data_IF_899642191290
#
_entry.id   IF_899642191290
#
_cell.length_a   1.000
_cell.length_b   1.000
_cell.length_c   1.000
_cell.angle_alpha   90.00
_cell.angle_beta   90.00
_cell.angle_gamma   90.00
#
_symmetry.space_group_name_H-M   'P 1'
#
loop_
_entity.id
_entity.type
_entity.pdbx_description
1 polymer ?
#
# COMPACT_ATOMS: atom_id res chain seq x y z
N UNK A 1 -25.25 18.16 -55.01
CA UNK A 1 -24.14 17.85 -54.94
C UNK A 1 -23.42 16.88 -53.79
N UNK A 2 -23.09 15.62 -54.49
CA UNK A 2 -22.99 14.55 -53.25
C UNK A 2 -21.58 15.17 -52.72
N UNK A 3 -21.69 14.82 -51.21
CA UNK A 3 -20.47 15.09 -50.51
C UNK A 3 -19.89 13.74 -49.89
N UNK A 4 -18.44 13.59 -49.84
CA UNK A 4 -17.17 12.78 -49.17
C UNK A 4 -17.31 13.71 -48.07
N UNK A 5 -17.53 12.75 -46.79
CA UNK A 5 -17.54 13.04 -45.76
C UNK A 5 -16.05 12.44 -45.23
N UNK A 6 -15.33 11.73 -45.47
CA UNK A 6 -13.98 11.32 -45.57
C UNK A 6 -12.73 12.35 -46.10
N UNK A 7 -13.06 12.97 -47.02
CA UNK A 7 -11.90 13.67 -48.58
C UNK A 7 -12.65 15.05 -48.14
N UNK A 8 -13.24 15.38 -47.46
CA UNK A 8 -14.45 16.77 -47.15
C UNK A 8 -13.96 17.43 -48.97
N UNK A 9 -14.77 16.75 -49.77
CA UNK A 9 -14.75 17.33 -50.84
C UNK A 9 -16.59 16.85 -51.74
N UNK A 10 -16.95 18.27 -52.33
CA UNK A 10 -18.23 17.83 -53.21
C UNK A 10 -18.30 17.53 -54.60
N UNK A 11 -19.15 16.67 -55.53
CA UNK A 11 -18.94 16.02 -56.48
C UNK A 11 -20.42 16.30 -57.23
N UNK A 12 -19.94 17.05 -58.56
CA UNK A 12 -21.12 16.87 -59.68
C UNK A 12 -21.81 16.07 -59.05
N UNK A 13 -23.57 16.04 -59.70
CA UNK A 13 -24.52 15.13 -59.08
C UNK A 13 -24.41 14.08 -60.40
N UNK A 14 -24.76 13.13 -59.86
CA UNK A 14 -24.79 11.69 -60.86
C UNK A 14 -23.67 10.62 -60.45
N UNK A 15 -22.22 11.16 -59.83
CA UNK A 15 -21.22 10.19 -59.05
C UNK A 15 -22.10 10.05 -57.50
N UNK A 16 -21.47 9.21 -57.54
CA UNK A 16 -22.10 7.98 -56.07
C UNK A 16 -21.20 7.10 -54.98
N UNK A 17 -20.09 7.52 -56.03
CA UNK A 17 -18.70 6.67 -55.48
C UNK A 17 -17.42 7.54 -55.08
N UNK A 18 -16.88 8.11 -53.76
CA UNK A 18 -15.74 9.38 -54.14
C UNK A 18 -15.01 8.65 -54.73
N UNK A 19 -14.17 9.50 -55.46
CA UNK A 19 -12.33 9.06 -56.51
C UNK A 19 -11.71 8.54 -55.68
N UNK A 20 -11.25 9.34 -54.58
CA UNK A 20 -10.03 9.19 -53.86
C UNK A 20 -10.09 8.13 -52.83
N UNK A 21 -11.46 8.11 -51.71
CA UNK A 21 -11.35 7.18 -50.63
C UNK A 21 -12.14 5.80 -51.36
N UNK A 22 -12.88 5.71 -52.19
CA UNK A 22 -13.72 4.60 -52.85
C UNK A 22 -14.99 4.54 -51.90
N UNK A 23 -15.39 5.63 -50.79
CA UNK A 23 -16.21 5.82 -49.83
C UNK A 23 -17.80 5.95 -50.82
N UNK A 24 -18.96 5.34 -50.38
CA UNK A 24 -20.44 6.35 -50.92
C UNK A 24 -20.39 7.47 -50.18
N UNK A 25 -20.77 8.08 -51.31
CA UNK A 25 -21.27 9.95 -51.32
C UNK A 25 -22.74 9.96 -50.37
N UNK A 26 -22.80 11.23 -49.38
CA UNK A 26 -23.57 11.38 -48.51
C UNK A 26 -24.40 12.35 -49.90
N UNK A 27 -25.98 12.65 -49.64
CA UNK A 27 -26.68 13.71 -50.63
C UNK A 27 -26.26 14.34 -50.32
N UNK A 28 -26.28 15.52 -49.36
CA UNK A 28 -25.34 16.43 -49.43
C UNK A 28 -24.53 16.77 -48.25
N UNK A 29 -23.67 17.80 -48.01
CA UNK A 29 -22.65 17.90 -46.76
C UNK A 29 -23.30 18.28 -45.30
N UNK A 30 -24.60 18.60 -45.65
CA UNK A 30 -25.28 18.87 -44.20
C UNK A 30 -25.59 17.35 -43.77
N UNK A 31 -26.45 16.31 -44.83
CA UNK A 31 -26.64 15.41 -44.58
C UNK A 31 -25.43 14.51 -43.69
N UNK A 32 -24.33 14.72 -44.09
CA UNK A 32 -23.61 13.75 -43.39
C UNK A 32 -22.74 14.62 -41.73
N UNK A 33 -22.84 15.83 -41.89
CA UNK A 33 -22.39 16.32 -40.49
C UNK A 33 -23.45 16.06 -39.97
N UNK A 34 -24.97 15.82 -40.31
CA UNK A 34 -26.55 15.59 -39.26
C UNK A 34 -26.35 13.84 -38.79
N UNK A 35 -26.06 13.23 -40.00
CA UNK A 35 -25.44 11.82 -39.24
C UNK A 35 -24.17 11.33 -38.05
N UNK A 36 -23.47 12.12 -38.73
CA UNK A 36 -22.46 12.10 -37.38
C UNK A 36 -22.45 12.72 -36.02
N UNK A 37 -23.11 14.07 -36.39
CA UNK A 37 -23.90 14.64 -34.99
C UNK A 37 -24.39 13.99 -34.30
N UNK A 38 -25.33 13.16 -34.97
CA UNK A 38 -26.37 12.09 -34.38
C UNK A 38 -25.78 10.79 -33.81
N UNK A 39 -24.55 10.36 -34.52
CA UNK A 39 -24.02 9.23 -33.78
C UNK A 39 -23.28 9.34 -32.47
N UNK A 40 -22.42 10.73 -32.62
CA UNK A 40 -21.42 11.50 -31.72
C UNK A 40 -22.42 11.59 -30.49
N UNK A 41 -23.59 12.28 -30.67
CA UNK A 41 -24.79 12.32 -29.53
C UNK A 41 -25.28 10.51 -28.91
N UNK A 42 -25.68 9.53 -29.84
CA UNK A 42 -25.91 9.00 -28.92
C UNK A 42 -24.72 7.97 -28.07
N UNK A 43 -23.39 8.26 -28.89
CA UNK A 43 -22.59 7.06 -28.23
C UNK A 43 -22.02 7.89 -27.13
N UNK A 44 -22.03 9.44 -26.73
CA UNK A 44 -22.34 10.25 -26.28
C UNK A 44 -23.16 9.46 -24.61
N UNK A 45 -24.20 10.07 -25.08
CA UNK A 45 -25.66 9.38 -24.20
C UNK A 45 -24.98 7.61 -23.50
N UNK A 46 -24.68 6.78 -24.46
CA UNK A 46 -24.22 5.59 -24.04
C UNK A 46 -23.05 5.73 -23.11
N UNK A 47 -21.80 6.49 -23.24
CA UNK A 47 -21.05 6.15 -22.65
C UNK A 47 -21.34 6.95 -21.05
N UNK A 48 -22.28 7.77 -20.74
CA UNK A 48 -23.42 8.42 -20.14
C UNK A 48 -23.68 7.20 -19.03
N UNK A 49 -24.55 6.65 -19.50
CA UNK A 49 -25.29 5.44 -18.97
C UNK A 49 -24.24 4.29 -18.37
N UNK A 50 -23.33 4.21 -19.11
CA UNK A 50 -22.20 2.95 -18.81
C UNK A 50 -21.57 3.56 -17.32
N UNK A 51 -20.98 5.16 -17.20
CA UNK A 51 -20.19 5.74 -15.99
C UNK A 51 -21.43 5.74 -15.38
N UNK A 52 -22.90 5.93 -15.10
CA UNK A 52 -23.97 6.07 -13.90
C UNK A 52 -23.91 4.25 -13.58
N UNK A 53 -23.71 3.53 -14.24
CA UNK A 53 -23.99 2.20 -13.98
C UNK A 53 -23.02 1.97 -13.14
N UNK A 54 -21.62 2.19 -13.91
CA UNK A 54 -20.22 2.11 -12.67
C UNK A 54 -20.36 2.66 -11.83
N UNK A 55 -21.01 3.69 -11.24
CA UNK A 55 -20.88 4.31 -10.11
C UNK A 55 -21.68 3.77 -9.58
N UNK A 56 -22.64 3.22 -10.12
CA UNK A 56 -23.90 2.72 -8.99
C UNK A 56 -23.43 1.95 -8.03
N UNK A 57 -22.56 0.66 -9.08
CA UNK A 57 -22.14 -0.75 -8.78
C UNK A 57 -20.99 -0.54 -7.44
N UNK A 58 -20.43 0.87 -7.88
CA UNK A 58 -19.04 0.90 -6.75
C UNK A 58 -19.77 1.37 -5.60
N UNK A 59 -20.71 2.25 -5.41
CA UNK A 59 -21.34 2.92 -4.30
C UNK A 59 -22.33 1.29 -3.84
N UNK A 60 -23.12 0.75 -4.04
CA UNK A 60 -23.55 -0.55 -3.51
C UNK A 60 -22.18 -1.18 -3.46
N UNK A 61 -21.12 -1.68 -3.82
CA UNK A 61 -20.05 -2.03 -3.13
C UNK A 61 -19.50 -1.74 -1.73
N UNK A 62 -19.29 -0.16 -1.87
CA UNK A 62 -19.10 0.36 -0.64
C UNK A 62 -20.02 0.31 0.34
N UNK A 63 -21.17 0.14 0.25
CA UNK A 63 -22.07 -0.08 0.96
C UNK A 63 -22.20 -1.34 1.91
N UNK A 64 -22.21 -2.10 0.97
CA UNK A 64 -21.89 -3.64 1.53
C UNK A 64 -20.51 -4.12 2.29
N UNK A 65 -19.60 -3.13 1.79
CA UNK A 65 -18.67 -2.82 3.02
C UNK A 65 -18.95 -1.87 3.85
N UNK A 66 -18.95 -1.26 4.07
CA UNK A 66 -19.39 -0.68 5.44
C UNK A 66 -20.81 -1.40 6.40
N UNK A 67 -21.27 -2.28 5.70
CA UNK A 67 -22.28 -2.67 6.58
C UNK A 67 -21.81 -4.38 7.01
N UNK A 68 -20.93 -4.52 6.22
CA UNK A 68 -19.94 -6.07 6.83
C UNK A 68 -19.36 -5.59 8.29
N UNK A 69 -18.87 -4.01 7.98
CA UNK A 69 -18.08 -3.28 9.18
C UNK A 69 -18.58 -3.11 10.46
N UNK A 70 -20.14 -3.24 10.27
CA UNK A 70 -21.25 -2.15 11.56
C UNK A 70 -21.62 -3.81 11.85
N UNK A 71 -22.15 -4.84 10.92
CA UNK A 71 -22.88 -6.21 11.75
C UNK A 71 -21.40 -7.17 12.14
N UNK A 72 -20.21 -7.21 12.24
CA UNK A 72 -19.26 -7.44 13.21
C UNK A 72 -19.52 -7.45 14.93
N UNK A 73 -19.88 -8.87 15.67
CA UNK A 73 -19.79 -8.36 17.13
C UNK A 73 -18.67 -7.93 17.37
N UNK A 74 -18.14 -7.67 18.41
CA UNK A 74 -16.75 -6.96 18.97
C UNK A 74 -15.66 -8.04 19.46
N UNK A 75 -15.72 -8.31 18.18
CA UNK A 75 -13.86 -9.26 18.99
C UNK A 75 -13.97 -10.28 17.19
N UNK A 76 -13.68 -9.01 16.11
CA UNK A 76 -12.50 -10.04 14.96
C UNK A 76 -11.50 -9.96 15.88
N UNK A 77 -10.47 -11.38 15.59
CA UNK A 77 -8.99 -10.55 15.94
C UNK A 77 -8.88 -9.81 14.71
N UNK A 78 -8.58 -8.81 14.78
CA UNK A 78 -7.74 -8.27 14.41
C UNK A 78 -6.65 -8.95 14.02
N UNK A 79 -6.03 -9.00 12.96
CA UNK A 79 -4.99 -9.76 12.79
C UNK A 79 -3.76 -8.65 13.54
N UNK A 80 -3.54 -9.41 14.97
CA UNK A 80 -2.68 -8.80 15.76
C UNK A 80 -1.18 -8.25 15.09
N UNK A 81 -0.93 -7.17 14.37
CA UNK A 81 -0.06 -6.48 13.76
C UNK A 81 0.76 -7.25 14.82
N UNK A 82 2.03 -7.87 14.79
CA UNK A 82 2.70 -7.63 15.23
C UNK A 82 3.63 -6.85 15.72
N UNK A 83 4.11 -6.75 16.88
CA UNK A 83 4.43 -5.19 17.29
C UNK A 83 5.82 -4.60 16.65
N UNK A 84 5.60 -4.07 15.91
CA UNK A 84 7.00 -3.81 15.10
C UNK A 84 7.75 -2.41 16.26
N UNK A 85 8.92 -2.95 16.94
CA UNK A 85 9.92 -2.36 17.36
C UNK A 85 10.45 -0.71 16.94
N UNK A 86 10.91 0.32 17.31
CA UNK A 86 11.42 1.31 17.09
C UNK A 86 12.72 1.15 15.85
N UNK A 87 13.87 -0.53 16.93
CA UNK A 87 14.80 -0.70 15.98
C UNK A 87 14.38 -1.29 14.53
N UNK A 88 13.35 -2.25 15.06
CA UNK A 88 13.24 -3.25 13.25
C UNK A 88 12.55 -1.72 12.27
N UNK A 89 11.83 -1.07 12.97
CA UNK A 89 11.47 0.37 11.91
C UNK A 89 12.46 1.11 11.24
N UNK A 90 13.69 1.29 12.27
CA UNK A 90 15.02 2.20 11.86
C UNK A 90 15.69 1.19 10.93
N UNK A 91 16.16 -0.19 10.66
CA UNK A 91 16.58 -1.62 9.95
C UNK A 91 16.10 -1.41 8.64
N UNK A 92 14.83 -1.30 8.83
CA UNK A 92 13.42 -0.98 7.60
C UNK A 92 13.75 0.23 6.60
N UNK A 93 13.75 0.99 7.56
CA UNK A 93 14.15 2.66 6.87
C UNK A 93 15.46 2.77 6.29
N UNK A 94 16.38 2.11 7.30
CA UNK A 94 17.90 2.18 6.57
C UNK A 94 18.47 1.55 5.51
N UNK A 95 17.53 -0.01 5.51
CA UNK A 95 17.83 -0.89 4.23
C UNK A 95 17.42 -0.66 3.33
N UNK A 96 15.65 -0.03 3.15
CA UNK A 96 14.91 1.11 2.35
C UNK A 96 15.76 2.06 1.73
N UNK A 97 16.23 2.95 2.53
CA UNK A 97 17.71 4.12 2.55
C UNK A 97 18.50 3.70 1.46
N UNK A 98 18.79 2.49 1.68
CA UNK A 98 19.86 2.09 1.06
C UNK A 98 19.96 1.69 -0.57
N UNK A 99 18.51 1.28 -0.99
CA UNK A 99 18.26 0.28 -1.75
C UNK A 99 18.18 1.59 -2.76
N UNK A 100 17.32 2.67 -2.63
CA UNK A 100 17.16 3.91 -3.32
C UNK A 100 18.55 4.88 -3.46
N UNK A 101 19.37 4.80 -2.78
CA UNK A 101 20.85 5.47 -3.00
C UNK A 101 21.50 4.34 -3.89
N UNK A 102 21.01 3.48 -4.31
CA UNK A 102 22.18 2.49 -5.04
C UNK A 102 21.60 2.84 -6.36
N UNK A 103 20.06 2.67 -6.80
CA UNK A 103 19.47 2.76 -7.89
C UNK A 103 19.69 4.09 -7.88
N UNK A 104 19.22 5.02 -7.63
CA UNK A 104 19.31 6.30 -7.87
C UNK A 104 20.65 6.74 -8.53
N UNK A 105 21.20 6.49 -7.50
CA UNK A 105 23.06 6.60 -7.92
C UNK A 105 23.58 6.18 -9.02
N UNK A 106 23.11 4.64 -9.67
CA UNK A 106 23.78 4.38 -10.41
C UNK A 106 22.67 4.60 -12.00
N UNK A 107 22.18 5.45 -11.82
CA UNK A 107 20.54 5.53 -12.41
C UNK A 107 21.30 7.21 -12.99
N UNK A 108 21.96 7.84 -12.17
CA UNK A 108 22.45 8.83 -12.10
C UNK A 108 23.59 9.42 -12.89
N UNK A 109 24.37 7.99 -12.23
CA UNK A 109 25.89 7.74 -13.02
C UNK A 109 25.37 7.41 -14.52
N UNK A 110 24.56 6.65 -14.66
CA UNK A 110 24.53 6.07 -16.01
C UNK A 110 24.28 7.41 -17.16
N UNK A 111 23.04 8.35 -16.63
CA UNK A 111 22.46 9.71 -17.09
C UNK A 111 23.82 10.56 -17.50
N UNK A 112 24.40 10.55 -16.20
CA UNK A 112 25.87 11.57 -16.61
C UNK A 112 26.90 11.78 -17.69
N UNK A 113 26.86 9.73 -17.86
CA UNK A 113 27.80 9.49 -18.91
C UNK A 113 26.93 9.13 -21.03
N UNK A 114 25.62 9.40 -20.29
CA UNK A 114 24.85 9.79 -21.72
C UNK A 114 25.30 11.55 -21.96
N UNK A 115 25.48 12.53 -20.99
CA UNK A 115 25.33 13.96 -21.44
C UNK A 115 26.85 13.74 -21.68
N UNK A 116 27.81 13.05 -21.64
CA UNK A 116 29.56 13.31 -22.15
C UNK A 116 29.55 12.49 -23.85
N UNK A 117 28.33 11.93 -23.92
CA UNK A 117 28.52 11.00 -25.52
C UNK A 117 29.12 9.65 -25.56
N UNK A 118 28.94 9.20 -23.85
CA UNK A 118 30.40 8.21 -24.39
C UNK A 118 29.12 7.07 -24.57
N UNK A 119 28.07 7.19 -23.96
CA UNK A 119 27.09 5.70 -24.37
C UNK A 119 25.99 6.79 -25.44
N UNK A 120 25.81 6.50 -26.72
CA UNK A 120 24.77 6.74 -27.64
C UNK A 120 23.96 5.79 -27.31
N UNK A 121 22.85 6.71 -26.43
CA UNK A 121 21.33 5.77 -26.10
C UNK A 121 20.79 6.30 -27.76
N UNK A 122 19.67 5.80 -28.26
CA UNK A 122 18.21 6.07 -29.37
C UNK A 122 17.58 7.12 -28.61
N UNK A 123 17.73 7.37 -27.36
CA UNK A 123 16.50 8.82 -26.96
C UNK A 123 16.97 10.19 -27.37
N UNK A 124 16.16 10.90 -27.68
CA UNK A 124 16.36 12.77 -27.95
C UNK A 124 16.15 12.89 -26.65
N UNK A 125 16.92 14.32 -26.45
CA UNK A 125 16.11 15.08 -25.07
C UNK A 125 15.81 14.87 -23.96
N UNK A 126 14.61 14.81 -24.50
CA UNK A 126 13.23 14.16 -23.60
C UNK A 126 13.42 13.15 -22.62
N UNK A 127 14.22 12.20 -23.40
CA UNK A 127 14.66 11.09 -22.65
C UNK A 127 15.95 11.19 -21.67
N UNK A 128 16.97 12.14 -22.06
CA UNK A 128 17.46 12.06 -21.19
C UNK A 128 17.45 12.39 -19.74
N UNK A 129 16.74 14.02 -20.17
CA UNK A 129 16.29 14.67 -19.16
C UNK A 129 15.30 13.96 -18.08
N UNK A 130 14.43 13.22 -18.77
CA UNK A 130 13.45 12.56 -17.45
C UNK A 130 14.30 11.42 -17.34
N UNK A 131 14.93 10.53 -17.69
CA UNK A 131 16.14 9.75 -16.85
C UNK A 131 17.21 10.38 -15.53
N UNK A 132 17.61 11.34 -15.69
CA UNK A 132 18.38 12.48 -14.96
C UNK A 132 17.11 12.65 -13.82
N UNK A 133 16.21 12.98 -13.95
CA UNK A 133 14.96 13.94 -13.02
C UNK A 133 14.37 12.46 -12.24
N UNK A 134 14.25 11.29 -12.67
CA UNK A 134 13.97 10.04 -11.61
C UNK A 134 15.07 9.59 -11.01
N UNK A 135 16.44 9.79 -11.77
CA UNK A 135 17.69 9.25 -10.85
C UNK A 135 17.38 10.54 -9.35
N UNK A 136 17.06 11.66 -9.95
CA UNK A 136 17.24 12.61 -8.71
C UNK A 136 16.13 11.97 -7.62
N UNK A 137 15.26 12.40 -8.17
CA UNK A 137 13.62 11.77 -7.51
C UNK A 137 14.37 10.44 -6.46
N UNK A 138 14.71 9.38 -6.34
CA UNK A 138 15.13 8.34 -5.97
C UNK A 138 16.44 8.52 -5.06
N UNK A 139 17.37 9.53 -5.37
CA UNK A 139 18.09 10.20 -4.29
C UNK A 139 17.75 11.15 -3.26
N UNK A 140 16.73 12.13 -3.92
CA UNK A 140 16.22 12.90 -2.84
C UNK A 140 15.30 11.95 -2.09
N UNK A 141 14.36 10.58 -2.02
CA UNK A 141 13.91 9.94 -1.62
C UNK A 141 14.97 9.34 -0.27
N UNK A 142 16.26 8.66 -1.08
CA UNK A 142 17.10 8.29 -0.35
C UNK A 142 17.28 8.79 0.94
N UNK A 143 17.56 10.49 0.61
CA UNK A 143 18.22 11.55 1.16
C UNK A 143 17.10 11.33 2.70
N UNK A 144 16.01 11.67 2.22
CA UNK A 144 14.68 12.09 3.39
C UNK A 144 14.56 10.88 4.36
N UNK A 145 14.20 9.73 3.56
CA UNK A 145 14.05 7.90 4.56
C UNK A 145 15.25 8.15 5.23
N UNK A 146 16.86 8.51 4.45
CA UNK A 146 17.75 8.03 6.23
C UNK A 146 17.78 9.42 6.71
N UNK A 147 17.01 10.49 6.53
CA UNK A 147 16.56 11.67 7.82
C UNK A 147 15.59 11.14 8.96
N UNK A 148 14.79 10.17 8.22
CA UNK A 148 13.30 9.71 8.94
C UNK A 148 14.62 8.57 9.78
N UNK A 149 14.90 7.75 9.32
CA UNK A 149 15.88 6.56 9.93
C UNK A 149 16.44 7.59 10.90
N UNK A 150 17.45 8.36 10.86
CA UNK A 150 17.95 8.89 11.93
C UNK A 150 17.30 9.58 12.93
N UNK A 151 16.01 10.05 12.83
CA UNK A 151 15.34 10.55 13.80
C UNK A 151 14.35 9.61 14.48
N UNK A 152 14.20 8.71 14.38
CA UNK A 152 13.60 7.24 14.80
C UNK A 152 14.84 6.75 15.81
N UNK A 153 16.22 6.06 15.46
CA UNK A 153 17.50 5.98 15.76
C UNK A 153 17.42 6.53 17.16
N UNK A 154 16.98 8.07 17.74
CA UNK A 154 17.21 8.55 19.29
C UNK A 154 16.34 7.99 20.04
N UNK A 155 14.82 7.34 19.55
CA UNK A 155 13.92 7.07 20.33
C UNK A 155 14.04 5.08 20.75
N UNK A 156 15.31 4.72 20.00
CA UNK A 156 15.47 3.30 20.43
C UNK A 156 15.83 2.59 21.64
N UNK A 157 16.91 3.75 22.41
CA UNK A 157 17.37 3.02 23.24
C UNK A 157 16.36 3.47 24.76
N UNK A 158 15.55 4.45 24.54
CA UNK A 158 14.35 4.85 25.53
C UNK A 158 13.26 4.01 25.19
N UNK A 159 12.95 3.34 23.97
CA UNK A 159 12.16 2.24 23.99
C UNK A 159 12.57 0.93 24.34
N UNK A 160 14.06 0.57 24.43
CA UNK A 160 14.49 -0.73 24.86
C UNK A 160 14.56 -0.83 26.13
N UNK A 161 15.11 0.01 26.74
CA UNK A 161 15.30 0.66 27.95
C UNK A 161 13.90 -0.03 28.94
N UNK A 162 12.69 0.77 28.61
CA UNK A 162 11.58 0.61 28.99
C UNK A 162 10.83 -0.96 29.05
N UNK A 163 11.24 -1.20 27.97
CA UNK A 163 10.84 -2.94 27.35
C UNK A 163 11.70 -3.37 28.61
N UNK A 164 12.65 -3.45 28.28
CA UNK A 164 13.82 -4.34 29.74
C UNK A 164 13.41 -4.05 30.88
N UNK A 165 12.73 -2.87 31.52
CA UNK A 165 12.61 -2.64 32.74
C UNK A 165 11.34 -3.48 32.90
N UNK A 166 10.34 -3.80 32.23
CA UNK A 166 9.02 -4.02 32.49
C UNK A 166 9.10 -5.79 32.44
N UNK A 167 10.08 -6.39 31.47
CA UNK A 167 10.79 -7.55 31.57
C UNK A 167 11.39 -7.91 32.63
N UNK A 168 12.11 -7.25 33.15
CA UNK A 168 13.15 -7.47 34.54
C UNK A 168 12.31 -7.06 35.40
N UNK A 169 11.32 -6.43 35.77
CA UNK A 169 10.49 -6.01 36.98
C UNK A 169 9.41 -7.45 36.78
N UNK A 170 8.42 -7.80 35.83
CA UNK A 170 8.23 -8.96 35.56
C UNK A 170 9.00 -10.72 36.66
N UNK A 171 9.84 -10.68 35.77
CA UNK A 171 10.82 -12.21 35.81
C UNK A 171 11.46 -11.64 37.01
N UNK A 172 11.43 -10.34 37.90
CA UNK A 172 11.99 -10.17 39.03
C UNK A 172 10.75 -10.58 40.49
N UNK A 173 9.34 -10.49 39.72
CA UNK A 173 8.29 -10.71 40.68
C UNK A 173 7.64 -12.06 40.71
N UNK A 174 7.73 -12.45 39.51
CA UNK A 174 6.39 -13.57 39.22
C UNK A 174 7.94 -14.72 38.56
N UNK A 175 7.58 -16.22 38.83
CA UNK A 175 8.58 -16.95 38.05
C UNK A 175 7.55 -17.88 37.69
N UNK A 176 7.87 -19.17 36.22
CA UNK A 176 6.53 -20.02 35.59
C UNK A 176 6.15 -20.57 36.81
N UNK A 177 7.02 -21.13 37.85
CA UNK A 177 6.22 -22.26 38.92
C UNK A 177 5.03 -21.53 39.55
N UNK A 178 4.92 -20.46 39.78
CA UNK A 178 4.16 -19.38 40.89
C UNK A 178 2.50 -19.43 39.87
N UNK A 179 3.04 -19.02 38.30
CA UNK A 179 1.94 -18.31 37.54
C UNK A 179 1.59 -20.10 37.54
N UNK A 180 1.95 -21.35 37.39
CA UNK A 180 1.49 -23.05 36.98
C UNK A 180 1.06 -22.78 38.08
N UNK A 181 0.95 -22.73 39.41
CA UNK A 181 0.35 -23.28 40.45
C UNK A 181 -0.97 -22.03 40.78
N UNK A 182 -0.64 -20.95 40.11
CA UNK A 182 -2.11 -20.21 40.34
C UNK A 182 -3.46 -20.84 39.02
N UNK A 183 -2.75 -20.84 38.12
CA UNK A 183 -3.46 -21.75 36.91
C UNK A 183 -3.92 -23.19 37.60
N UNK A 184 -3.05 -23.90 38.12
CA UNK A 184 -3.32 -25.07 38.75
C UNK A 184 -4.38 -24.97 39.75
N UNK A 185 -4.48 -23.87 40.24
CA UNK A 185 -5.62 -23.52 41.53
C UNK A 185 -6.80 -23.24 40.73
N UNK A 186 -7.10 -22.05 39.59
CA UNK A 186 -8.18 -21.33 39.45
C UNK A 186 -8.57 -22.35 38.05
N UNK A 187 -8.23 -23.29 37.53
CA UNK A 187 -8.37 -24.14 36.48
C UNK A 187 -8.06 -25.75 36.58
N UNK A 188 -7.70 -26.38 37.51
CA UNK A 188 -7.34 -27.09 37.74
C UNK A 188 -6.06 -28.25 36.87
N UNK A 189 -5.95 -29.33 36.65
CA UNK A 189 -5.31 -30.06 35.26
C UNK A 189 -5.95 -29.43 34.09
N UNK A 190 -5.08 -29.02 33.45
CA UNK A 190 -4.89 -28.60 32.07
C UNK A 190 -4.08 -29.35 31.24
N UNK A 191 -4.86 -29.41 30.27
CA UNK A 191 -3.91 -29.99 28.81
C UNK A 191 -2.50 -28.66 28.18
N UNK A 192 -1.49 -30.02 28.30
CA UNK A 192 -0.52 -28.80 28.04
C UNK A 192 -0.59 -27.70 26.75
N UNK A 193 -1.36 -27.73 25.91
CA UNK A 193 -1.62 -26.81 24.70
C UNK A 193 -2.01 -25.92 25.17
N UNK A 194 -3.65 -25.96 26.60
CA UNK A 194 -4.34 -25.36 26.66
C UNK A 194 -3.71 -24.48 27.78
N UNK A 195 -2.81 -24.92 28.63
CA UNK A 195 -2.14 -24.57 29.95
C UNK A 195 -0.75 -23.35 29.15
N UNK A 196 -0.56 -23.76 28.12
CA UNK A 196 0.10 -22.66 27.64
C UNK A 196 -0.34 -21.49 27.19
N UNK A 197 -1.68 -21.72 26.60
CA UNK A 197 -2.39 -20.17 26.13
C UNK A 197 -2.70 -19.80 27.32
N UNK A 198 -3.08 -19.96 28.49
CA UNK A 198 -3.96 -19.93 29.67
C UNK A 198 -2.28 -18.89 30.61
N UNK A 199 -1.50 -19.60 30.55
CA UNK A 199 0.00 -19.06 30.85
C UNK A 199 0.00 -17.37 30.14
N UNK A 200 0.20 -17.52 28.79
CA UNK A 200 0.32 -16.01 28.09
C UNK A 200 -1.03 -15.43 28.33
N UNK A 201 -2.32 -15.90 28.32
CA UNK A 201 -3.11 -15.01 28.75
C UNK A 201 -2.90 -14.28 30.33
N UNK A 202 -2.75 -14.81 31.25
CA UNK A 202 -2.31 -14.55 32.99
C UNK A 202 -1.14 -13.28 32.52
N UNK A 203 0.08 -13.69 32.26
CA UNK A 203 1.26 -12.67 31.70
C UNK A 203 0.45 -11.43 31.25
N UNK A 204 0.20 -11.56 29.72
CA UNK A 204 -1.03 -10.40 29.55
C UNK A 204 -1.94 -9.66 30.71
N UNK A 205 -2.70 -10.13 31.39
CA UNK A 205 -3.14 -9.45 32.30
C UNK A 205 -2.89 -8.96 33.79
N UNK A 206 -1.32 -9.70 33.87
CA UNK A 206 -0.50 -9.16 34.72
C UNK A 206 -0.14 -7.66 34.35
N UNK A 207 0.31 -7.80 33.11
CA UNK A 207 1.45 -6.42 32.19
C UNK A 207 0.22 -5.28 32.50
N UNK A 208 -1.30 -5.60 31.55
CA UNK A 208 -2.36 -4.58 31.49
C UNK A 208 -2.42 -3.70 33.10
N UNK A 209 -2.43 -4.98 33.66
CA UNK A 209 -2.96 -4.52 35.34
C UNK A 209 -2.04 -3.83 35.96
N UNK A 210 -0.51 -4.19 35.59
CA UNK A 210 0.04 -3.03 36.69
C UNK A 210 0.93 -2.07 35.79
N UNK A 211 1.17 -2.30 34.62
CA UNK A 211 1.68 -0.98 33.47
C UNK A 211 0.75 0.11 33.09
N UNK A 212 -0.45 -0.22 32.97
CA UNK A 212 -1.57 0.42 32.02
C UNK A 212 -1.14 0.68 30.78
N UNK A 213 -0.82 -0.59 29.94
CA UNK A 213 -0.05 -0.77 28.40
C UNK A 213 -1.66 -0.70 27.66
N UNK A 214 -1.95 0.56 26.79
CA UNK A 214 -3.04 0.78 25.99
C UNK A 214 -2.52 0.05 24.40
N UNK A 215 -1.37 -0.27 24.48
CA UNK A 215 -1.02 -0.97 22.89
C UNK A 215 -1.17 -2.20 23.12
N UNK A 216 -2.20 -2.96 22.90
CA UNK A 216 -2.48 -4.32 22.13
C UNK A 216 -0.72 -5.38 22.00
N UNK A 217 -0.75 -4.75 20.67
CA UNK A 217 0.50 -5.70 19.82
C UNK A 217 1.55 -5.30 20.84
N UNK A 218 1.93 -4.23 21.99
CA UNK A 218 2.97 -4.28 22.92
C UNK A 218 2.97 -5.17 23.72
N UNK A 219 1.71 -5.06 24.43
CA UNK A 219 1.65 -6.12 25.23
C UNK A 219 1.67 -7.71 24.87
N UNK A 220 1.45 -8.45 23.54
CA UNK A 220 1.39 -9.41 22.95
C UNK A 220 2.78 -9.47 23.11
N UNK A 221 4.14 -8.84 22.37
CA UNK A 221 5.46 -8.61 22.27
C UNK A 221 5.96 -9.03 23.89
N UNK A 222 5.71 -8.01 24.97
CA UNK A 222 6.40 -8.34 25.66
C UNK A 222 6.00 -9.87 26.40
N UNK A 223 4.59 -10.14 26.34
CA UNK A 223 4.14 -11.74 26.95
C UNK A 223 5.03 -12.69 25.91
N UNK A 224 4.89 -12.77 24.71
CA UNK A 224 6.63 -13.37 24.58
C UNK A 224 7.30 -13.42 24.88
N UNK A 225 8.09 -12.44 24.73
CA UNK A 225 9.42 -11.76 25.57
C UNK A 225 9.70 -12.65 27.16
N UNK A 226 9.24 -12.55 28.12
CA UNK A 226 8.43 -13.06 29.33
C UNK A 226 8.33 -13.82 29.22
N UNK A 227 7.68 -14.56 28.39
CA UNK A 227 6.68 -16.68 28.21
C UNK A 227 8.39 -16.72 28.04
N UNK A 228 9.05 -16.33 27.28
CA UNK A 228 10.53 -17.22 26.55
C UNK A 228 11.29 -17.41 27.91
N UNK A 229 11.65 -16.01 28.22
CA UNK A 229 12.32 -16.06 29.52
C UNK A 229 11.93 -16.79 31.17
N UNK A 230 10.74 -16.93 31.17
CA UNK A 230 10.05 -17.48 32.06
C UNK A 230 10.25 -19.22 31.91
N UNK A 231 9.77 -20.05 30.43
CA UNK A 231 9.47 -21.76 29.91
C UNK A 231 10.48 -21.96 29.14
N UNK A 232 11.34 -21.17 28.66
CA UNK A 232 12.51 -21.45 28.06
C UNK A 232 13.51 -22.39 28.89
N UNK A 233 13.46 -23.83 29.20
CA UNK A 233 14.72 -24.32 29.70
C UNK A 233 15.23 -25.16 28.00
#
# INVERSE_FOLDING_TARGET
>A
MPYCPKCDMEFIDGITVCSDCHGPLAESREAAEAMKKKEQEETFMRLQEEYEYQKQSIEELKQAYEEEEKAKPNRVPEFTRAYVSKAQKYDDLKSSASAFFLVGGLLTAFSVLSWTNMVRLPFGLVGQVSLTALGLIFLAIAAKTSMDAQAVSGQISEEEAKTQQIVSWFTGQYTGKQLDGQLLADYGELAPEEQSLKRFDLIQDILITNHDLNDPSYVDKLAEDIYGTLYQD
#
